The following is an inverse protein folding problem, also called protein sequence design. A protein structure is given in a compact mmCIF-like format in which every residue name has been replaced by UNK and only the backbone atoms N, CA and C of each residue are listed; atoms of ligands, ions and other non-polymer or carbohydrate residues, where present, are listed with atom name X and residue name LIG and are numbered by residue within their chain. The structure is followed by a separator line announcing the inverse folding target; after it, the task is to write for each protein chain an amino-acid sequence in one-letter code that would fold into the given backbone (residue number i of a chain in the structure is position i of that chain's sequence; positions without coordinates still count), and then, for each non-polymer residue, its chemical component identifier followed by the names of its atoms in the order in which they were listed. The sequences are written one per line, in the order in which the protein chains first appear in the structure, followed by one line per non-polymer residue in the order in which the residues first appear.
data_IF_047173794673
#
_entry.id   IF_047173794673
#
_cell.length_a   1.000
_cell.length_b   1.000
_cell.length_c   1.000
_cell.angle_alpha   90.00
_cell.angle_beta   90.00
_cell.angle_gamma   90.00
#
_symmetry.space_group_name_H-M   'P 1'
#
loop_
_entity.id
_entity.type
_entity.pdbx_description
1 polymer ?
#
# COMPACT_ATOMS: atom_id res chain seq x y z
N UNK A 1 25.27 27.18 101.39
CA UNK A 1 26.08 27.06 99.94
C UNK A 1 24.93 26.63 99.36
N UNK A 2 24.79 27.05 98.01
CA UNK A 2 24.03 27.07 97.12
C UNK A 2 24.93 25.78 96.59
N UNK A 3 24.19 24.66 96.15
CA UNK A 3 24.12 23.95 94.83
C UNK A 3 23.54 24.28 93.96
N UNK A 4 23.81 24.59 92.65
CA UNK A 4 22.79 24.42 91.44
C UNK A 4 23.26 23.86 90.68
N UNK A 5 21.90 23.60 89.73
CA UNK A 5 22.61 22.41 88.68
C UNK A 5 23.36 22.01 87.68
N UNK A 6 23.61 21.29 86.70
CA UNK A 6 24.48 20.96 85.79
C UNK A 6 23.65 21.20 84.88
N UNK A 7 24.05 22.83 84.25
CA UNK A 7 22.77 23.18 83.33
C UNK A 7 23.78 22.95 81.26
N UNK A 8 25.48 22.80 81.63
CA UNK A 8 25.69 22.40 80.08
C UNK A 8 25.50 21.18 79.43
N UNK A 9 25.09 19.98 80.61
CA UNK A 9 24.91 18.65 79.84
C UNK A 9 23.73 18.76 79.24
N UNK A 10 22.22 18.93 79.85
CA UNK A 10 21.12 19.21 79.09
C UNK A 10 20.90 20.02 77.84
N UNK A 11 21.77 21.11 77.91
CA UNK A 11 22.13 22.01 76.37
C UNK A 11 22.30 21.43 75.25
N UNK A 12 23.79 20.43 75.83
CA UNK A 12 24.41 20.02 75.07
C UNK A 12 23.56 18.69 74.08
N UNK A 13 22.86 17.68 75.00
CA UNK A 13 22.85 16.80 74.66
C UNK A 13 20.93 17.37 73.55
N UNK A 14 20.16 18.61 73.79
CA UNK A 14 19.22 19.15 73.50
C UNK A 14 19.60 19.04 72.05
N UNK A 15 20.91 19.88 71.65
CA UNK A 15 21.14 20.73 70.89
C UNK A 15 21.73 19.38 69.76
N UNK A 16 22.30 18.16 70.04
CA UNK A 16 22.34 16.77 69.71
C UNK A 16 21.56 16.35 68.73
N UNK A 17 20.36 16.54 69.45
CA UNK A 17 19.00 16.22 69.25
C UNK A 17 18.84 16.93 67.86
N UNK A 18 18.53 17.96 67.99
CA UNK A 18 18.60 19.41 66.99
C UNK A 18 18.91 18.84 65.88
N UNK A 19 20.47 18.92 65.91
CA UNK A 19 20.98 18.70 64.87
C UNK A 19 20.95 17.45 64.11
N UNK A 20 20.99 16.23 64.61
CA UNK A 20 20.23 14.92 64.09
C UNK A 20 19.05 14.65 63.65
N UNK A 21 18.05 16.12 63.83
CA UNK A 21 17.08 15.53 63.13
C UNK A 21 16.89 16.21 61.88
N UNK A 22 17.71 17.50 61.94
CA UNK A 22 17.62 18.45 60.93
C UNK A 22 18.54 17.73 60.08
N UNK A 23 19.67 16.72 60.37
CA UNK A 23 20.60 16.02 59.08
C UNK A 23 19.22 14.82 58.84
N UNK A 24 18.27 14.33 59.11
CA UNK A 24 17.52 13.70 59.21
C UNK A 24 16.31 14.01 57.98
N UNK A 25 16.01 14.86 58.30
CA UNK A 25 15.11 16.10 57.61
C UNK A 25 15.55 16.10 55.92
N UNK A 26 17.04 16.22 56.52
CA UNK A 26 17.67 16.96 54.83
C UNK A 26 17.78 15.55 53.76
N UNK A 27 18.28 14.48 54.36
CA UNK A 27 18.53 12.82 54.03
C UNK A 27 17.50 12.96 53.10
N UNK A 28 15.53 12.93 53.59
CA UNK A 28 14.60 12.67 53.54
C UNK A 28 13.94 13.99 52.07
N UNK A 29 14.19 15.06 52.06
CA UNK A 29 13.96 15.80 51.00
C UNK A 29 15.58 15.58 50.13
N UNK A 30 16.07 15.11 50.15
CA UNK A 30 17.81 14.43 48.92
C UNK A 30 16.98 13.78 48.34
N UNK A 31 16.75 12.30 49.02
CA UNK A 31 16.07 10.94 48.99
C UNK A 31 14.70 11.23 48.22
N UNK A 32 13.53 12.21 48.56
CA UNK A 32 12.29 12.38 47.93
C UNK A 32 12.59 13.17 46.64
N UNK A 33 13.78 13.98 46.54
CA UNK A 33 14.07 15.13 44.81
C UNK A 33 14.97 13.78 44.20
N UNK A 34 15.67 12.73 44.49
CA UNK A 34 15.88 11.36 43.61
C UNK A 34 14.93 10.52 43.33
N UNK A 35 14.07 10.22 44.15
CA UNK A 35 12.96 9.50 43.97
C UNK A 35 11.67 9.79 42.99
N UNK A 36 11.65 11.36 43.19
CA UNK A 36 10.60 12.29 42.10
C UNK A 36 11.48 12.15 40.55
N UNK A 37 12.89 12.25 40.87
CA UNK A 37 13.45 12.31 39.53
C UNK A 37 13.64 10.81 38.44
N UNK A 38 13.61 9.66 39.78
CA UNK A 38 13.97 8.44 38.72
C UNK A 38 12.60 7.80 38.76
N UNK A 39 11.61 7.95 38.92
CA UNK A 39 9.83 8.04 38.91
C UNK A 39 9.57 6.55 39.78
N UNK A 40 10.38 6.52 41.43
CA UNK A 40 10.07 5.50 42.06
C UNK A 40 9.27 5.82 42.83
N UNK A 41 8.45 4.62 43.22
CA UNK A 41 7.20 4.86 44.14
C UNK A 41 7.63 5.60 45.47
N UNK A 42 6.73 6.82 45.83
CA UNK A 42 7.21 7.72 46.86
C UNK A 42 6.54 7.23 48.22
N UNK A 43 6.53 6.31 48.60
CA UNK A 43 5.88 5.40 50.39
C UNK A 43 6.47 6.04 51.26
N UNK A 44 6.07 5.83 52.44
CA UNK A 44 6.60 6.42 53.89
C UNK A 44 7.50 4.77 54.11
N UNK A 45 7.32 4.00 53.61
CA UNK A 45 7.98 2.74 53.78
C UNK A 45 9.83 2.40 52.74
N UNK A 46 9.02 3.22 51.90
CA UNK A 46 10.40 3.03 50.55
C UNK A 46 11.49 4.27 51.33
N UNK A 47 10.83 5.54 51.74
CA UNK A 47 11.66 6.63 52.14
C UNK A 47 12.22 6.41 53.42
N UNK A 48 11.61 5.82 54.30
CA UNK A 48 12.19 5.18 55.49
C UNK A 48 13.62 4.54 55.11
N UNK A 49 13.82 3.75 54.20
CA UNK A 49 15.02 2.53 54.02
C UNK A 49 15.61 3.30 53.15
N UNK A 50 15.15 4.17 52.18
CA UNK A 50 16.44 4.95 51.03
C UNK A 50 17.31 5.92 51.72
N UNK A 51 16.50 6.80 52.93
CA UNK A 51 16.70 8.13 53.72
C UNK A 51 17.77 7.52 54.88
N UNK A 52 17.84 6.40 55.25
CA UNK A 52 18.58 5.89 56.62
C UNK A 52 17.85 5.96 57.85
N UNK A 53 16.23 6.49 57.85
CA UNK A 53 15.71 6.88 59.08
C UNK A 53 14.84 5.91 59.30
N UNK A 54 14.55 5.74 60.85
CA UNK A 54 13.31 5.18 61.17
C UNK A 54 12.08 5.08 60.85
N UNK A 55 11.00 4.55 60.57
CA UNK A 55 9.16 5.00 60.29
C UNK A 55 8.78 5.92 61.52
N UNK A 56 8.93 5.44 62.23
CA UNK A 56 8.65 6.13 63.68
C UNK A 56 8.99 7.97 63.82
N UNK A 57 10.33 7.97 63.44
CA UNK A 57 10.63 9.05 63.12
C UNK A 57 10.17 10.43 62.25
N UNK A 58 9.91 9.01 60.90
CA UNK A 58 8.46 9.72 59.96
C UNK A 58 7.62 10.24 60.49
N UNK A 59 6.63 9.95 61.34
CA UNK A 59 5.54 9.62 61.88
C UNK A 59 5.35 10.76 62.82
N UNK A 60 6.25 10.58 63.56
CA UNK A 60 6.44 11.59 65.06
C UNK A 60 6.69 12.83 64.57
N UNK A 61 7.86 13.58 63.35
CA UNK A 61 8.13 14.51 62.71
C UNK A 61 6.99 14.81 61.72
N UNK A 62 5.95 16.04 62.19
CA UNK A 62 5.32 17.08 61.58
C UNK A 62 5.65 17.20 59.87
N UNK A 63 6.86 17.87 59.70
CA UNK A 63 7.94 18.52 59.06
C UNK A 63 8.52 17.41 57.95
N UNK A 64 8.50 15.88 58.37
CA UNK A 64 8.57 14.81 57.43
C UNK A 64 7.82 14.41 56.86
N UNK A 65 6.34 14.43 57.72
CA UNK A 65 5.38 13.88 57.03
C UNK A 65 4.84 15.12 56.03
N UNK A 66 4.87 16.29 56.09
CA UNK A 66 4.40 16.79 55.21
C UNK A 66 5.50 17.18 54.02
N UNK A 67 6.64 16.57 54.07
CA UNK A 67 7.72 16.98 53.18
C UNK A 67 7.21 15.49 51.88
N UNK A 68 6.81 14.05 52.72
CA UNK A 68 6.58 13.52 52.16
C UNK A 68 4.95 13.15 51.50
N UNK A 69 4.10 13.88 52.15
CA UNK A 69 2.65 14.03 51.28
C UNK A 69 2.90 15.10 50.05
N UNK A 70 4.01 15.87 50.57
CA UNK A 70 3.77 17.23 49.17
C UNK A 70 4.25 16.07 48.20
N UNK A 71 5.50 15.45 47.96
CA UNK A 71 5.96 14.23 47.25
C UNK A 71 5.14 13.38 46.45
N UNK A 72 4.35 12.70 47.20
CA UNK A 72 3.24 12.06 46.78
C UNK A 72 2.45 12.51 45.81
N UNK A 73 1.77 13.66 46.28
CA UNK A 73 0.62 14.79 45.66
C UNK A 73 1.50 14.84 44.43
N UNK A 74 2.79 15.32 44.25
CA UNK A 74 3.59 16.02 42.88
C UNK A 74 3.90 14.61 42.16
N UNK A 75 4.19 13.29 42.80
CA UNK A 75 3.97 12.03 41.79
C UNK A 75 3.02 11.59 41.28
N UNK A 76 1.92 12.09 42.17
CA UNK A 76 0.81 11.66 41.44
C UNK A 76 -0.15 12.65 40.33
N UNK A 77 0.32 13.71 40.40
CA UNK A 77 0.17 14.60 39.63
C UNK A 77 1.07 14.53 38.05
N UNK A 78 1.79 14.48 38.30
CA UNK A 78 3.13 13.94 36.90
C UNK A 78 2.34 12.51 36.41
N UNK A 79 1.93 11.53 37.27
CA UNK A 79 1.17 10.31 36.73
C UNK A 79 -0.02 10.79 36.03
N UNK A 80 -0.40 10.95 36.35
CA UNK A 80 -1.91 11.63 35.41
C UNK A 80 -1.45 12.33 34.29
N UNK A 81 -1.08 13.42 34.44
CA UNK A 81 -0.20 14.47 33.26
C UNK A 81 0.54 13.03 32.12
N UNK A 82 1.10 12.00 32.72
CA UNK A 82 2.10 11.47 31.63
C UNK A 82 0.88 9.88 31.13
N UNK A 83 -0.12 9.83 32.34
CA UNK A 83 -1.64 9.24 31.29
C UNK A 83 -2.44 9.78 30.53
N UNK A 84 -2.16 11.41 30.73
CA UNK A 84 -3.25 11.98 29.35
C UNK A 84 -2.39 12.16 28.13
N UNK A 85 -0.98 12.50 28.00
CA UNK A 85 -0.14 12.50 26.78
C UNK A 85 -0.28 11.40 26.34
N UNK A 86 -0.07 10.06 27.12
CA UNK A 86 -0.41 8.81 27.34
C UNK A 86 -1.81 8.63 25.95
N UNK A 87 -3.33 9.32 26.46
CA UNK A 87 -3.84 9.02 26.14
C UNK A 87 -4.39 9.83 24.34
N UNK A 88 -3.56 11.05 24.73
CA UNK A 88 -3.72 11.96 23.49
C UNK A 88 -3.16 11.22 22.75
N UNK A 89 -1.66 11.07 22.61
CA UNK A 89 -1.24 10.59 21.42
C UNK A 89 -1.70 9.34 20.67
N UNK A 90 -2.46 8.10 21.91
CA UNK A 90 -3.23 7.53 21.00
C UNK A 90 -4.45 8.00 20.32
N UNK A 91 -5.13 8.54 20.69
CA UNK A 91 -6.47 9.28 20.19
C UNK A 91 -5.73 9.96 18.99
N UNK A 92 -4.55 10.91 19.04
CA UNK A 92 -3.96 11.13 18.10
C UNK A 92 -3.96 10.74 16.74
N UNK A 93 -3.26 9.03 16.91
CA UNK A 93 -3.04 7.97 16.40
C UNK A 93 -4.09 7.65 15.41
N UNK A 94 -5.10 7.29 16.24
CA UNK A 94 -6.08 6.49 15.68
C UNK A 94 -7.27 7.66 15.10
N UNK A 95 -7.28 9.06 15.39
CA UNK A 95 -7.52 9.39 14.50
C UNK A 95 -7.30 9.68 13.10
N UNK A 96 -5.50 9.63 12.96
CA UNK A 96 -5.05 9.63 11.87
C UNK A 96 -5.35 8.27 10.61
N UNK A 97 -5.45 7.48 11.48
CA UNK A 97 -5.93 6.09 11.10
C UNK A 97 -7.45 5.71 10.37
N UNK A 98 -8.27 6.49 11.46
CA UNK A 98 -9.98 6.36 10.74
C UNK A 98 -9.62 7.88 9.41
N UNK A 99 -9.00 8.70 9.57
CA UNK A 99 -8.61 9.41 8.22
C UNK A 99 -8.08 8.76 7.40
N UNK A 100 -7.02 8.07 7.10
CA UNK A 100 -6.61 7.29 6.19
C UNK A 100 -7.53 6.65 5.82
N UNK A 101 -7.95 5.94 6.72
CA UNK A 101 -9.34 4.42 6.01
C UNK A 101 -10.78 5.26 5.38
N UNK A 102 -10.67 6.49 6.03
CA UNK A 102 -11.81 7.13 4.95
C UNK A 102 -11.28 7.28 3.27
N UNK A 103 -10.14 8.27 3.23
CA UNK A 103 -9.31 8.06 2.22
C UNK A 103 -9.31 7.26 1.34
N UNK A 104 -8.56 6.43 2.01
CA UNK A 104 -9.12 4.99 1.14
C UNK A 104 -9.79 4.57 0.62
N UNK A 105 -11.17 4.70 1.82
CA UNK A 105 -12.69 4.23 0.71
C UNK A 105 -13.03 5.17 -0.43
N UNK A 106 -12.82 6.71 0.02
CA UNK A 106 -12.88 6.93 -0.98
C UNK A 106 -12.65 7.23 -2.61
N UNK A 107 -11.14 6.92 -2.50
CA UNK A 107 -10.16 6.14 -3.59
C UNK A 107 -10.92 5.05 -4.02
N UNK A 108 -10.69 4.01 -3.13
CA UNK A 108 -11.69 2.68 -3.44
C UNK A 108 -13.19 3.05 -4.18
N UNK A 109 -13.86 3.57 -3.59
CA UNK A 109 -15.32 3.99 -4.57
C UNK A 109 -15.17 5.30 -6.05
N UNK A 110 -14.14 6.63 -5.80
CA UNK A 110 -13.91 6.86 -7.23
C UNK A 110 -13.56 6.13 -8.10
N UNK A 111 -12.53 4.50 -7.90
CA UNK A 111 -11.54 3.53 -8.94
C UNK A 111 -13.00 2.75 -9.03
N UNK A 112 -14.02 2.51 -8.11
CA UNK A 112 -15.15 1.33 -8.47
C UNK A 112 -16.04 2.34 -9.75
N UNK A 113 -16.64 3.60 -9.56
CA UNK A 113 -16.69 4.77 -11.17
C UNK A 113 -16.67 4.40 -11.87
N UNK A 114 -14.95 4.79 -12.30
CA UNK A 114 -14.12 5.30 -13.45
C UNK A 114 -14.17 3.40 -13.93
N UNK A 115 -14.32 2.06 -13.16
CA UNK A 115 -14.33 0.99 -13.87
C UNK A 115 -15.46 1.01 -14.48
N UNK A 116 -16.67 1.37 -13.55
CA UNK A 116 -18.37 0.86 -14.51
C UNK A 116 -18.70 2.09 -15.19
N UNK A 117 -18.02 3.23 -15.48
CA UNK A 117 -17.92 4.10 -16.28
C UNK A 117 -17.38 3.47 -17.76
N UNK A 118 -16.02 2.71 -17.48
CA UNK A 118 -15.15 2.66 -18.81
C UNK A 118 -16.27 0.77 -18.97
N UNK A 119 -16.46 -0.08 -18.09
CA UNK A 119 -17.37 -1.21 -18.33
C UNK A 119 -18.49 -0.50 -19.21
N UNK A 120 -19.43 0.81 -19.07
CA UNK A 120 -20.30 0.94 -19.57
C UNK A 120 -19.70 1.06 -20.87
N UNK A 121 -18.95 2.02 -21.24
CA UNK A 121 -18.23 1.91 -22.65
C UNK A 121 -18.11 1.27 -22.88
N UNK A 122 -17.18 0.16 -22.63
CA UNK A 122 -16.93 -1.32 -23.46
C UNK A 122 -18.60 -1.91 -23.59
N UNK A 123 -19.29 -2.13 -23.27
CA UNK A 123 -20.42 -2.52 -23.39
C UNK A 123 -21.15 -1.88 -24.73
N UNK A 124 -21.33 -0.77 -24.57
CA UNK A 124 -21.61 0.61 -25.99
C UNK A 124 -21.24 -0.07 -27.16
N UNK A 125 -19.11 -0.21 -26.85
CA UNK A 125 -18.93 -0.36 -28.45
C UNK A 125 -18.88 -1.47 -28.59
N UNK A 126 -19.18 -3.06 -27.87
CA UNK A 126 -19.26 -4.25 -28.08
C UNK A 126 -21.15 -4.19 -28.91
N UNK A 127 -22.10 -3.64 -28.41
CA UNK A 127 -23.04 -3.24 -28.66
C UNK A 127 -22.72 -2.60 -30.06
N UNK A 128 -22.34 -1.64 -30.31
CA UNK A 128 -22.55 -0.86 -31.81
C UNK A 128 -21.53 -2.02 -32.94
N UNK A 129 -20.42 -2.77 -32.52
CA UNK A 129 -19.78 -3.74 -33.49
C UNK A 129 -21.20 -5.08 -33.11
N UNK A 130 -21.86 -5.07 -32.40
CA UNK A 130 -22.68 -6.10 -32.66
C UNK A 130 -24.06 -6.27 -33.84
N UNK A 131 -24.50 -4.73 -33.57
CA UNK A 131 -25.30 -3.56 -34.77
C UNK A 131 -25.06 -3.92 -35.98
N UNK A 132 -23.95 -3.82 -36.37
CA UNK A 132 -23.79 -3.67 -37.82
C UNK A 132 -23.57 -4.57 -38.55
N UNK A 133 -23.83 -6.23 -38.20
CA UNK A 133 -23.73 -7.69 -38.81
C UNK A 133 -24.94 -7.76 -38.47
N UNK A 134 -26.10 -7.56 -39.30
CA UNK A 134 -27.21 -8.35 -39.27
C UNK A 134 -27.45 -9.40 -40.03
N UNK A 135 -28.10 -10.48 -39.44
CA UNK A 135 -28.20 -11.52 -40.50
C UNK A 135 -28.57 -11.60 -41.78
N UNK A 136 -29.08 -10.49 -42.28
CA UNK A 136 -29.46 -10.02 -43.36
C UNK A 136 -27.52 -9.87 -44.16
N UNK A 137 -27.09 -9.04 -43.64
CA UNK A 137 -25.97 -8.68 -44.25
C UNK A 137 -24.84 -9.65 -44.31
N UNK A 138 -24.49 -11.04 -43.06
CA UNK A 138 -24.15 -12.31 -43.29
C UNK A 138 -24.85 -12.61 -44.38
N UNK A 139 -26.38 -13.41 -44.71
CA UNK A 139 -26.71 -13.87 -45.82
C UNK A 139 -26.38 -13.26 -47.08
N UNK A 140 -26.16 -12.04 -47.32
CA UNK A 140 -25.83 -11.30 -47.83
C UNK A 140 -24.36 -11.54 -48.75
N UNK A 141 -23.36 -11.51 -47.59
CA UNK A 141 -21.69 -11.57 -47.73
C UNK A 141 -21.56 -13.15 -48.39
N UNK A 142 -22.22 -14.33 -48.02
CA UNK A 142 -22.18 -15.55 -48.07
C UNK A 142 -22.86 -15.79 -49.09
N UNK A 143 -24.16 -15.30 -49.51
CA UNK A 143 -24.40 -15.37 -51.02
C UNK A 143 -23.41 -14.79 -52.33
N UNK A 144 -22.74 -13.60 -52.02
CA UNK A 144 -21.71 -12.52 -52.87
C UNK A 144 -20.81 -13.72 -52.77
N UNK A 145 -19.96 -14.35 -51.46
CA UNK A 145 -19.06 -15.16 -51.69
C UNK A 145 -19.23 -16.42 -52.68
N UNK A 146 -21.00 -17.13 -52.71
CA UNK A 146 -20.82 -18.41 -53.19
C UNK A 146 -21.07 -18.14 -54.70
N UNK A 147 -21.42 -16.63 -55.18
CA UNK A 147 -21.45 -16.42 -56.73
C UNK A 147 -20.11 -16.04 -57.04
N UNK A 148 -19.22 -15.36 -56.22
CA UNK A 148 -17.99 -14.98 -56.59
C UNK A 148 -17.29 -16.09 -57.05
N UNK A 149 -17.00 -16.98 -56.14
CA UNK A 149 -16.26 -18.89 -56.45
C UNK A 149 -17.17 -19.66 -56.92
N UNK A 150 -18.45 -18.86 -57.97
CA UNK A 150 -18.32 -20.15 -59.11
C UNK A 150 -18.37 -18.98 -59.91
N UNK A 151 -17.91 -17.15 -60.54
CA UNK A 151 -17.46 -16.63 -61.16
C UNK A 151 -15.82 -17.12 -61.43
N UNK A 152 -15.09 -17.41 -60.43
CA UNK A 152 -13.54 -17.52 -60.19
C UNK A 152 -13.74 -19.02 -61.24
N UNK A 153 -14.61 -20.12 -60.56
CA UNK A 153 -14.39 -21.59 -61.01
C UNK A 153 -14.87 -21.59 -62.96
N UNK A 154 -15.92 -20.63 -63.24
CA UNK A 154 -16.42 -20.52 -64.70
C UNK A 154 -14.85 -19.76 -65.64
N UNK A 155 -14.53 -18.87 -64.94
CA UNK A 155 -13.40 -18.03 -65.27
C UNK A 155 -12.31 -18.99 -65.83
N UNK A 156 -11.76 -19.31 -64.57
CA UNK A 156 -11.12 -20.49 -64.86
C UNK A 156 -11.11 -21.57 -65.70
N UNK A 157 -12.42 -22.15 -65.91
CA UNK A 157 -12.13 -23.14 -67.04
C UNK A 157 -12.63 -22.28 -68.60
N UNK A 158 -12.90 -21.39 -68.51
CA UNK A 158 -12.79 -20.50 -70.16
C UNK A 158 -11.94 -20.49 -70.00
N UNK A 159 -10.35 -20.19 -69.38
CA UNK A 159 -9.28 -20.14 -69.39
C UNK A 159 -8.53 -21.19 -70.34
N UNK A 160 -9.10 -22.37 -69.57
CA UNK A 160 -8.43 -23.67 -69.54
C UNK A 160 -8.89 -23.54 -71.16
N UNK A 161 -10.15 -23.62 -71.58
CA UNK A 161 -10.50 -23.74 -72.90
C UNK A 161 -9.84 -22.53 -74.14
N UNK A 162 -9.64 -21.75 -73.42
CA UNK A 162 -9.49 -20.34 -74.93
C UNK A 162 -7.84 -21.23 -74.35
N UNK A 163 -6.93 -21.63 -73.65
CA UNK A 163 -5.54 -21.81 -73.54
C UNK A 163 -5.26 -23.11 -74.53
N UNK A 164 -6.17 -23.82 -74.33
CA UNK A 164 -6.27 -25.21 -75.02
C UNK A 164 -6.25 -25.03 -76.57
N UNK A 165 -7.72 -24.19 -77.04
CA UNK A 165 -8.10 -23.75 -78.65
C UNK A 165 -6.05 -22.75 -78.90
N UNK A 166 -6.00 -22.59 -78.17
CA UNK A 166 -4.51 -21.55 -78.73
C UNK A 166 -3.45 -22.90 -78.75
N UNK A 167 -3.40 -23.58 -78.11
CA UNK A 167 -2.30 -24.39 -78.19
C UNK A 167 -2.74 -24.85 -79.02
N UNK A 168 -3.63 -25.84 -79.59
CA UNK A 168 -4.42 -26.54 -81.11
C UNK A 168 -3.79 -25.75 -82.13
N UNK A 169 -4.00 -24.34 -82.10
CA UNK A 169 -4.16 -23.67 -83.22
C UNK A 169 -2.72 -23.45 -83.60
N UNK A 170 -1.60 -23.22 -82.51
CA UNK A 170 -0.50 -22.94 -82.72
C UNK A 170 0.00 -24.58 -82.96
N UNK A 171 -0.38 -25.91 -82.75
CA UNK A 171 0.18 -26.92 -83.60
C UNK A 171 -0.18 -27.27 -85.26
N UNK A 172 -1.10 -26.82 -85.16
CA UNK A 172 -2.19 -26.59 -86.50
C UNK A 172 -1.23 -25.80 -87.54
N UNK A 173 -0.39 -24.54 -86.80
CA UNK A 173 0.02 -23.83 -87.64
C UNK A 173 1.28 -24.24 -87.89
N UNK A 174 2.40 -25.30 -87.12
CA UNK A 174 3.62 -25.76 -86.87
C UNK A 174 3.84 -27.19 -87.87
N UNK A 175 2.22 -27.69 -88.32
CA UNK A 175 1.78 -28.74 -88.75
C UNK A 175 1.98 -28.12 -90.16
N UNK A 176 1.01 -27.28 -90.62
CA UNK A 176 1.03 -26.39 -91.90
C UNK A 176 2.46 -26.02 -92.41
N UNK A 177 3.18 -25.34 -91.59
CA UNK A 177 4.39 -25.16 -91.90
C UNK A 177 5.41 -25.77 -92.47
N UNK A 178 5.46 -27.08 -91.69
CA UNK A 178 6.49 -28.36 -92.07
C UNK A 178 5.66 -29.01 -93.53
N UNK A 179 4.57 -28.84 -93.74
CA UNK A 179 3.92 -29.23 -94.71
C UNK A 179 4.00 -28.76 -95.87
N UNK A 180 4.28 -27.28 -95.92
CA UNK A 180 4.43 -26.66 -96.96
C UNK A 180 5.95 -26.13 -97.03
N UNK A 181 7.07 -26.36 -96.24
CA UNK A 181 8.06 -26.68 -96.59
C UNK A 181 8.82 -27.84 -96.81
N UNK A 182 8.10 -29.49 -96.48
CA UNK A 182 7.67 -30.25 -97.29
C UNK A 182 7.67 -30.20 -98.61
N UNK A 183 6.68 -29.63 -99.46
CA UNK A 183 6.55 -29.50 -100.28
C UNK A 183 7.27 -28.58 -101.36
N UNK A 184 7.84 -27.69 -100.75
CA UNK A 184 8.94 -26.84 -101.29
C UNK A 184 9.76 -27.45 -101.83
N UNK A 185 10.64 -28.43 -101.05
CA UNK A 185 11.23 -29.18 -101.17
C UNK A 185 11.32 -30.54 -102.71
N UNK A 186 9.80 -30.99 -102.49
CA UNK A 186 9.14 -31.81 -103.84
C UNK A 186 9.20 -30.92 -104.99
N UNK A 187 8.78 -29.43 -104.98
CA UNK A 187 8.44 -28.50 -106.39
C UNK A 187 10.11 -28.11 -106.06
N UNK A 188 11.14 -28.06 -105.76
CA UNK A 188 12.49 -27.16 -106.37
C UNK A 188 13.03 -28.58 -106.58
N UNK A 189 13.33 -29.85 -106.07
CA UNK A 189 13.66 -30.96 -106.29
C UNK A 189 13.23 -31.29 -108.44
N UNK A 190 11.44 -30.62 -108.40
CA UNK A 190 10.75 -31.18 -109.88
C UNK A 190 11.30 -30.16 -110.83
N UNK A 191 11.76 -29.15 -110.60
CA UNK A 191 12.50 -27.89 -111.15
C UNK A 191 13.51 -28.14 -111.72
N UNK A 192 14.94 -29.15 -111.34
CA UNK A 192 15.80 -29.44 -111.49
C UNK A 192 16.26 -30.59 -112.14
N UNK A 193 14.81 -30.97 -112.63
CA UNK A 193 15.12 -32.45 -113.71
C UNK A 193 14.43 -32.36 -114.71
#
# INVERSE_FOLDING_TARGET
MTDSPPAPQTAAALDARRKRAEAGLLRIEETLDHMLRSRTAVTFAAVARQAGVSRTFLYEHTRARALIDGAISRAAGRRADDQRDERDTLDAAWKERALNAEDALKAAHNEILAQRNQIGELLGHIRDLQTHWTEEDLTRVVNDNSSLKKQVRLLTNENTELQNKLGAARDNVRFADKRIAALEVECAAAVLS
#
